data_IF_223167614991
#
_entry.id   IF_223167614991
#
_cell.length_a   1.000
_cell.length_b   1.000
_cell.length_c   1.000
_cell.angle_alpha   90.00
_cell.angle_beta   90.00
_cell.angle_gamma   90.00
#
_symmetry.space_group_name_H-M   'P 1'
#
loop_
_entity.id
_entity.type
_entity.pdbx_description
1 polymer ?
#
# COMPACT_ATOMS: atom_id res chain seq x y z
N UNK A 1 -5.62 -50.41 28.02
CA UNK A 1 -6.86 -49.35 27.36
C UNK A 1 -6.50 -47.89 27.89
N UNK A 2 -7.19 -48.11 28.95
CA UNK A 2 -7.41 -46.12 29.84
C UNK A 2 -5.42 -45.76 29.72
N UNK A 3 -4.58 -46.80 30.65
CA UNK A 3 -3.59 -45.69 30.33
C UNK A 3 -2.43 -45.26 29.21
N UNK A 4 -2.60 -46.43 28.04
CA UNK A 4 -2.50 -45.77 26.94
C UNK A 4 -2.95 -44.18 26.33
N UNK A 5 -4.75 -44.56 26.76
CA UNK A 5 -5.29 -43.43 26.05
C UNK A 5 -4.80 -41.60 27.04
N UNK A 6 -4.77 -41.69 28.72
CA UNK A 6 -4.18 -41.14 29.75
C UNK A 6 -2.97 -40.35 29.05
N UNK A 7 -2.36 -41.68 28.74
CA UNK A 7 -0.65 -41.26 28.26
C UNK A 7 -0.75 -39.99 27.34
N UNK A 8 -1.13 -40.84 26.06
CA UNK A 8 -1.59 -39.74 24.40
C UNK A 8 -1.89 -38.11 24.98
N UNK A 9 -3.21 -38.21 25.92
CA UNK A 9 -4.10 -37.02 26.39
C UNK A 9 -2.81 -36.26 26.62
N UNK A 10 -1.91 -36.38 28.36
CA UNK A 10 -0.75 -35.82 28.32
C UNK A 10 -0.19 -35.29 27.40
N UNK A 11 0.48 -35.77 26.78
CA UNK A 11 1.28 -35.80 25.63
C UNK A 11 1.04 -34.89 25.05
N UNK A 12 -0.27 -35.21 24.57
CA UNK A 12 -0.60 -33.71 23.33
C UNK A 12 -1.02 -32.56 24.09
N UNK A 13 -1.56 -32.35 25.25
CA UNK A 13 -1.86 -31.26 26.47
C UNK A 13 -0.42 -30.94 26.92
N UNK A 14 0.68 -31.78 27.20
CA UNK A 14 1.78 -30.89 27.53
C UNK A 14 2.54 -30.42 26.10
N UNK A 15 2.45 -30.97 24.98
CA UNK A 15 3.25 -30.50 23.78
C UNK A 15 2.56 -29.30 23.18
N UNK A 16 0.88 -29.11 23.23
CA UNK A 16 0.10 -27.88 22.60
C UNK A 16 0.27 -26.69 23.38
N UNK A 17 0.31 -26.80 25.02
CA UNK A 17 0.54 -25.56 26.10
C UNK A 17 2.09 -25.03 25.65
N UNK A 18 3.39 -25.81 25.31
CA UNK A 18 4.60 -25.42 24.56
C UNK A 18 4.68 -25.10 23.77
N UNK A 19 3.52 -25.48 22.48
CA UNK A 19 3.79 -25.11 21.43
C UNK A 19 2.47 -23.64 21.21
N UNK A 20 1.49 -23.23 22.04
CA UNK A 20 1.05 -22.00 22.26
C UNK A 20 2.13 -21.04 23.38
N UNK A 21 2.74 -21.73 24.18
CA UNK A 21 3.35 -20.56 25.06
C UNK A 21 5.03 -20.22 24.09
N UNK A 22 5.40 -20.81 23.60
CA UNK A 22 6.23 -20.73 22.43
C UNK A 22 6.72 -21.33 20.81
N UNK A 23 5.41 -20.63 20.30
CA UNK A 23 5.42 -21.05 19.04
C UNK A 23 6.22 -20.63 18.17
N UNK A 24 7.72 -20.16 18.29
CA UNK A 24 9.07 -19.94 17.73
C UNK A 24 9.59 -21.04 17.80
N UNK A 25 9.81 -22.32 18.46
CA UNK A 25 10.23 -23.59 18.77
C UNK A 25 10.42 -24.40 16.95
N UNK A 26 9.28 -24.22 16.39
CA UNK A 26 8.97 -24.87 15.37
C UNK A 26 8.99 -23.63 14.14
N UNK A 27 8.90 -22.56 13.92
CA UNK A 27 8.89 -21.08 13.58
C UNK A 27 10.60 -21.25 13.03
N UNK A 28 10.87 -21.00 12.16
CA UNK A 28 12.18 -20.77 11.50
C UNK A 28 11.76 -19.30 10.84
N UNK A 29 12.01 -18.37 11.31
CA UNK A 29 12.23 -17.50 10.89
C UNK A 29 12.67 -17.26 9.53
N UNK A 30 11.47 -16.78 8.44
CA UNK A 30 12.26 -16.18 7.12
C UNK A 30 12.99 -15.32 7.16
N UNK A 31 14.27 -15.47 6.50
CA UNK A 31 15.49 -14.70 5.96
C UNK A 31 14.68 -14.26 4.73
N UNK A 32 14.63 -12.79 4.81
CA UNK A 32 14.26 -12.05 3.57
C UNK A 32 15.25 -11.87 3.02
N UNK A 33 15.90 -11.83 1.62
CA UNK A 33 16.87 -10.80 0.49
C UNK A 33 16.78 -9.55 0.81
N UNK A 34 15.86 -9.15 1.27
CA UNK A 34 15.90 -8.06 1.67
C UNK A 34 15.20 -7.14 3.27
N UNK A 35 15.60 -5.70 3.62
CA UNK A 35 14.92 -5.65 4.70
C UNK A 35 13.68 -4.95 4.91
N UNK A 36 12.60 -5.11 5.33
CA UNK A 36 11.17 -4.62 5.57
C UNK A 36 11.24 -4.28 7.08
N UNK A 37 12.20 -3.23 7.96
CA UNK A 37 11.55 -2.49 9.16
C UNK A 37 10.66 -1.95 8.64
N UNK A 38 10.44 -1.11 7.94
CA UNK A 38 9.87 -0.04 7.03
C UNK A 38 9.89 0.03 6.21
N UNK A 39 7.82 -0.15 6.05
CA UNK A 39 7.30 0.13 4.78
C UNK A 39 6.35 1.05 4.74
N UNK A 40 6.60 1.43 3.17
CA UNK A 40 5.38 3.06 3.30
C UNK A 40 4.17 2.57 2.91
N UNK A 41 3.19 2.63 3.60
CA UNK A 41 1.78 2.36 3.02
C UNK A 41 1.65 3.22 2.21
N UNK A 42 0.83 3.28 0.97
CA UNK A 42 0.87 3.54 -0.01
C UNK A 42 1.65 4.77 -0.80
N UNK A 43 2.90 4.16 -0.53
CA UNK A 43 4.24 5.18 -0.88
C UNK A 43 4.32 6.00 0.10
N UNK A 44 3.77 6.27 1.59
CA UNK A 44 3.67 7.28 1.87
C UNK A 44 3.01 8.59 2.03
N UNK A 45 1.57 7.84 2.52
CA UNK A 45 0.35 8.11 2.19
C UNK A 45 0.29 9.40 3.82
N UNK A 46 0.98 8.95 4.50
CA UNK A 46 1.33 10.30 5.28
C UNK A 46 1.83 11.36 5.12
N UNK A 47 2.51 11.37 4.27
CA UNK A 47 3.27 12.86 4.05
C UNK A 47 2.85 13.43 2.28
N UNK A 48 2.47 12.93 1.58
CA UNK A 48 2.05 12.96 0.11
C UNK A 48 0.77 11.88 -0.16
N UNK A 49 -0.01 12.23 -1.47
CA UNK A 49 -0.65 11.92 -2.13
C UNK A 49 -0.62 10.42 -2.19
N UNK A 50 -1.73 9.52 -1.77
CA UNK A 50 -1.06 8.22 -1.89
C UNK A 50 -1.15 7.49 -3.26
N UNK A 51 -0.44 6.86 -3.31
CA UNK A 51 -0.03 5.51 -4.74
C UNK A 51 0.13 6.93 -5.74
N UNK A 52 0.96 7.68 -5.62
CA UNK A 52 1.49 8.41 -6.44
C UNK A 52 3.20 8.12 -7.09
N UNK A 53 3.58 8.21 -7.59
CA UNK A 53 5.66 8.18 -7.65
C UNK A 53 5.88 9.08 -7.18
N UNK A 54 5.77 10.60 -6.84
CA UNK A 54 6.10 10.91 -5.89
C UNK A 54 5.96 10.82 -4.54
N UNK A 55 5.13 9.92 -3.87
CA UNK A 55 5.14 9.70 -2.70
C UNK A 55 5.98 8.85 -2.42
N UNK A 56 6.12 7.41 -3.43
CA UNK A 56 7.23 6.29 -3.36
C UNK A 56 8.53 7.10 -3.43
N UNK A 57 8.25 8.63 -3.96
CA UNK A 57 9.86 8.88 -4.44
C UNK A 57 10.23 9.53 -2.74
N UNK A 58 9.25 10.45 -2.09
CA UNK A 58 9.35 11.06 -1.03
C UNK A 58 9.72 9.93 0.04
N UNK A 59 9.01 8.50 -0.01
CA UNK A 59 9.14 7.91 1.11
C UNK A 59 10.66 7.22 0.60
N UNK A 60 11.07 7.18 -0.11
CA UNK A 60 12.82 6.99 -0.17
C UNK A 60 13.51 7.42 0.15
N UNK A 61 13.53 9.14 0.31
CA UNK A 61 14.50 10.46 1.23
C UNK A 61 14.45 9.94 2.08
N UNK A 62 12.95 9.80 2.79
CA UNK A 62 13.04 9.55 4.43
C UNK A 62 13.82 7.96 4.66
N UNK A 63 13.99 7.42 3.90
CA UNK A 63 14.95 6.12 4.01
C UNK A 63 14.31 4.67 4.74
N UNK A 64 12.38 4.75 3.76
CA UNK A 64 11.89 3.05 3.44
C UNK A 64 12.75 2.46 2.63
N UNK A 65 12.58 1.21 3.32
CA UNK A 65 13.15 -0.35 3.36
C UNK A 65 12.33 -0.48 1.63
N UNK A 66 10.78 -0.78 2.13
CA UNK A 66 10.10 -1.68 1.43
C UNK A 66 8.89 -0.25 0.51
N UNK A 67 8.25 -0.85 -0.38
CA UNK A 67 6.85 -0.08 -0.56
C UNK A 67 5.88 -0.95 -0.49
N UNK A 68 4.74 -0.39 0.05
CA UNK A 68 3.26 -1.41 0.24
C UNK A 68 2.37 -0.44 -0.75
N UNK A 69 1.50 -0.74 -2.01
CA UNK A 69 0.76 -0.71 -3.16
C UNK A 69 0.09 -1.56 -3.10
N UNK A 70 -0.97 -0.88 -3.39
CA UNK A 70 -2.63 -1.34 -3.68
C UNK A 70 -2.77 -1.77 -5.16
N UNK A 71 -3.51 -2.73 -6.39
CA UNK A 71 -3.16 -2.72 -7.79
C UNK A 71 -4.55 -3.20 -8.00
N UNK A 72 -5.23 -2.35 -8.84
CA UNK A 72 -6.38 -2.82 -9.67
C UNK A 72 -5.80 -3.37 -11.37
N UNK A 73 -6.78 -3.29 -11.97
CA UNK A 73 -6.91 -3.65 -13.33
C UNK A 73 -8.12 -3.17 -14.16
N UNK A 74 -7.43 -1.95 -15.52
CA UNK A 74 -8.10 -1.35 -15.96
C UNK A 74 -9.03 -2.01 -17.20
N UNK A 75 -9.65 -1.57 -17.99
CA UNK A 75 -10.46 -2.55 -18.90
C UNK A 75 -9.84 -2.86 -20.20
N UNK A 76 -8.94 -1.95 -20.31
CA UNK A 76 -7.53 -2.20 -21.62
C UNK A 76 -6.43 -3.42 -21.01
N UNK A 77 -7.00 -4.09 -19.53
CA UNK A 77 -5.94 -4.60 -19.37
C UNK A 77 -4.56 -3.98 -18.59
N UNK A 78 -4.57 -3.32 -18.07
CA UNK A 78 -3.07 -2.39 -17.68
C UNK A 78 -3.56 -2.30 -15.87
N UNK A 79 -2.15 -2.72 -15.30
CA UNK A 79 -2.29 -3.00 -13.68
C UNK A 79 -1.99 -1.75 -13.41
N UNK A 80 -2.85 -1.08 -12.48
CA UNK A 80 -2.83 0.47 -12.55
C UNK A 80 -2.80 0.26 -10.40
N UNK A 81 -1.67 1.36 -9.93
CA UNK A 81 -1.73 0.92 -8.70
C UNK A 81 -2.52 2.47 -8.25
N UNK A 82 -3.68 1.86 -6.93
CA UNK A 82 -4.47 2.77 -6.97
C UNK A 82 -5.52 1.80 -5.40
N UNK A 83 -5.89 2.91 -4.84
CA UNK A 83 -6.13 2.10 -3.14
C UNK A 83 -7.62 1.62 -3.70
N UNK A 84 -8.43 2.06 -3.77
CA UNK A 84 -10.29 1.95 -3.77
C UNK A 84 -10.54 1.40 -5.27
N UNK A 85 -11.83 0.18 -4.61
CA UNK A 85 -12.43 -0.18 -6.02
C UNK A 85 -13.27 1.11 -6.71
N UNK A 86 -13.57 1.95 -5.92
CA UNK A 86 -13.77 3.03 -6.98
C UNK A 86 -13.18 4.05 -7.14
N UNK A 87 -13.64 5.05 -7.90
CA UNK A 87 -12.87 5.96 -8.33
C UNK A 87 -13.09 7.82 -7.22
N UNK A 88 -14.13 7.49 -6.75
CA UNK A 88 -15.37 8.65 -6.42
C UNK A 88 -14.56 9.38 -4.93
N UNK A 89 -13.88 8.74 -4.24
CA UNK A 89 -13.05 9.47 -3.00
C UNK A 89 -11.71 10.09 -3.70
N UNK A 90 -10.74 9.47 -4.53
CA UNK A 90 -9.77 10.29 -5.08
C UNK A 90 -9.62 10.69 -5.92
N UNK A 91 -10.53 10.86 -7.03
CA UNK A 91 -10.19 11.50 -8.15
C UNK A 91 -12.03 12.58 -8.60
N UNK A 92 -12.88 11.83 -7.59
CA UNK A 92 -14.26 12.96 -7.35
C UNK A 92 -15.14 12.55 -8.74
N UNK A 93 -14.70 11.35 -9.71
CA UNK A 93 -15.23 10.69 -11.11
C UNK A 93 -15.83 9.05 -10.49
N UNK A 94 -17.14 9.04 -10.59
CA UNK A 94 -17.63 8.02 -9.92
C UNK A 94 -17.75 6.45 -11.13
N UNK A 95 -17.64 5.46 -10.53
CA UNK A 95 -17.56 4.40 -11.17
C UNK A 95 -16.24 3.55 -10.85
N UNK A 96 -16.21 2.16 -11.41
CA UNK A 96 -15.16 1.15 -10.89
C UNK A 96 -13.88 1.07 -11.73
N UNK A 97 -12.62 1.18 -11.45
CA UNK A 97 -11.29 1.08 -12.21
C UNK A 97 -11.11 0.20 -13.16
N UNK A 98 -12.27 -0.80 -13.43
CA UNK A 98 -12.19 -1.85 -14.52
C UNK A 98 -13.52 -1.65 -15.54
N UNK A 99 -13.89 -0.18 -15.38
CA UNK A 99 -14.67 0.29 -16.02
C UNK A 99 -14.18 1.00 -16.98
N UNK A 100 -12.84 1.39 -17.13
CA UNK A 100 -12.00 2.80 -17.33
C UNK A 100 -10.67 1.82 -18.07
N UNK A 101 -10.55 2.49 -19.76
CA UNK A 101 -9.63 2.20 -20.25
C UNK A 101 -8.29 2.91 -19.22
N UNK A 102 -6.87 2.38 -19.56
CA UNK A 102 -5.95 3.31 -18.44
C UNK A 102 -5.84 5.04 -19.07
N UNK A 103 -5.69 5.42 -20.67
CA UNK A 103 -5.80 6.60 -20.79
C UNK A 103 -7.03 7.57 -20.69
N UNK A 104 -8.08 7.18 -20.18
CA UNK A 104 -9.65 7.70 -19.76
C UNK A 104 -9.78 7.79 -18.25
N UNK A 105 -8.43 7.19 -17.33
CA UNK A 105 -8.29 7.16 -16.07
C UNK A 105 -8.58 8.84 -15.28
N UNK A 106 -9.43 9.22 -14.37
CA UNK A 106 -9.07 10.79 -14.15
C UNK A 106 -7.83 10.82 -13.31
N UNK A 107 -7.57 11.80 -13.10
CA UNK A 107 -6.52 12.35 -12.43
C UNK A 107 -7.37 12.30 -10.54
N UNK A 108 -5.98 12.39 -9.92
CA UNK A 108 -6.29 12.57 -8.26
C UNK A 108 -6.52 14.39 -8.13
N UNK A 109 -7.58 14.17 -7.14
CA UNK A 109 -7.85 15.68 -6.72
C UNK A 109 -6.73 16.30 -5.72
N UNK A 110 -6.98 17.32 -6.04
CA UNK A 110 -5.31 17.98 -5.05
C UNK A 110 -5.65 18.16 -3.56
N UNK A 111 -6.78 17.72 -3.45
CA UNK A 111 -7.32 17.74 -1.77
C UNK A 111 -7.85 16.38 -1.48
N UNK A 112 -7.30 15.31 -1.12
CA UNK A 112 -7.82 14.29 -0.44
C UNK A 112 -7.94 14.03 0.87
N UNK A 113 -8.50 12.94 1.49
CA UNK A 113 -8.57 12.72 2.66
C UNK A 113 -7.80 11.53 3.06
N UNK A 114 -6.55 11.70 4.00
CA UNK A 114 -6.28 10.54 4.76
C UNK A 114 -6.47 9.92 5.81
N UNK A 115 -6.95 8.58 5.33
CA UNK A 115 -7.61 7.51 5.95
C UNK A 115 -7.38 7.15 6.99
N UNK A 116 -5.79 7.35 7.56
CA UNK A 116 -5.46 6.74 8.76
C UNK A 116 -5.59 7.45 10.00
N UNK A 117 -5.78 9.27 9.75
CA UNK A 117 -6.01 10.21 10.74
C UNK A 117 -6.75 11.00 10.36
N UNK A 118 -7.69 10.70 11.05
CA UNK A 118 -9.74 11.71 11.04
C UNK A 118 -9.10 13.30 10.73
N UNK A 119 -10.09 13.75 10.05
CA UNK A 119 -10.06 15.34 9.74
C UNK A 119 -8.54 15.46 9.54
N UNK A 120 -7.60 14.87 8.57
CA UNK A 120 -6.44 15.14 8.24
C UNK A 120 -6.89 15.02 6.31
N UNK A 121 -6.48 16.13 5.44
CA UNK A 121 -6.48 15.96 4.40
C UNK A 121 -5.15 16.59 3.97
N UNK A 122 -4.83 16.00 2.98
CA UNK A 122 -3.99 16.30 1.32
C UNK A 122 -4.51 17.62 0.92
N UNK A 123 -3.62 18.78 0.86
CA UNK A 123 -4.45 20.29 0.04
C UNK A 123 -3.34 20.23 -0.65
N UNK A 124 -3.12 21.16 -1.59
CA UNK A 124 -2.33 21.69 -2.75
C UNK A 124 -2.16 23.37 -1.97
N UNK A 125 -0.95 23.83 -2.21
CA UNK A 125 -1.07 25.28 -1.61
C UNK A 125 -0.06 25.80 -3.18
N UNK A 126 -0.25 27.03 -3.51
CA UNK A 126 0.52 27.77 -4.45
C UNK A 126 0.88 28.80 -3.49
N UNK A 127 2.31 28.94 -3.52
CA UNK A 127 3.40 29.99 -3.13
C UNK A 127 4.28 30.41 -3.82
N UNK A 128 4.38 31.70 -4.48
CA UNK A 128 5.51 32.33 -5.52
C UNK A 128 6.69 30.74 -6.45
N UNK A 129 5.34 30.95 -7.32
CA UNK A 129 5.48 29.87 -8.04
C UNK A 129 6.04 28.39 -7.40
N UNK A 130 5.97 27.54 -6.29
CA UNK A 130 6.37 26.37 -5.43
C UNK A 130 4.37 26.16 -5.23
N UNK A 131 4.49 25.20 -5.70
CA UNK A 131 3.02 23.97 -5.86
C UNK A 131 4.07 22.80 -4.81
N UNK A 132 3.26 22.82 -3.39
CA UNK A 132 3.39 22.45 -2.21
C UNK A 132 1.99 21.29 -1.70
N UNK A 133 2.03 19.84 -1.25
CA UNK A 133 1.14 19.19 -0.90
C UNK A 133 1.61 19.55 0.81
N UNK A 134 0.31 19.67 1.10
CA UNK A 134 0.40 20.39 3.10
C UNK A 134 -0.57 18.99 3.18
N UNK A 135 -0.30 18.87 4.66
CA UNK A 135 -1.15 17.83 5.19
C UNK A 135 -1.82 18.78 6.64
N UNK A 136 -3.34 19.38 6.31
CA UNK A 136 -3.95 19.92 7.25
C UNK A 136 -5.03 19.12 8.15
N UNK A 137 -4.32 19.17 9.74
CA UNK A 137 -5.51 18.34 10.50
C UNK A 137 -5.92 18.84 10.96
N UNK A 138 -6.77 19.15 11.88
CA UNK A 138 -7.74 19.77 13.13
C UNK A 138 -6.45 20.19 14.37
N UNK A 139 -5.83 18.74 14.89
CA UNK A 139 -4.72 18.85 15.54
C UNK A 139 -3.31 19.53 15.11
N UNK A 140 -4.05 20.51 14.70
CA UNK A 140 -2.14 21.26 13.79
C UNK A 140 -0.86 20.82 13.25
N UNK A 141 -0.95 19.27 13.02
CA UNK A 141 0.02 18.84 12.89
C UNK A 141 0.56 18.90 10.90
N UNK A 142 1.21 19.37 10.47
CA UNK A 142 1.56 19.41 9.52
C UNK A 142 2.73 19.30 8.62
N UNK A 143 2.79 18.30 7.19
CA UNK A 143 3.38 17.72 6.70
C UNK A 143 3.45 18.69 5.27
N UNK A 144 4.80 19.35 5.11
CA UNK A 144 4.88 19.86 3.35
C UNK A 144 6.20 18.95 2.49
N UNK A 145 5.28 18.56 1.46
CA UNK A 145 6.35 17.50 0.49
C UNK A 145 6.19 18.35 -0.88
N UNK A 146 6.77 18.39 -1.78
CA UNK A 146 6.95 19.10 -3.06
C UNK A 146 5.21 19.04 -4.04
N UNK A 147 4.48 19.20 -4.52
CA UNK A 147 3.46 18.53 -5.21
C UNK A 147 3.79 17.92 -6.54
N UNK A 148 2.71 16.78 -6.56
CA UNK A 148 3.13 15.44 -7.69
C UNK A 148 3.53 16.16 -9.45
N UNK A 149 4.47 16.16 -9.80
CA UNK A 149 4.72 16.24 -11.20
C UNK A 149 3.52 16.16 -12.07
N UNK A 150 2.68 14.73 -11.95
CA UNK A 150 1.57 14.41 -12.38
C UNK A 150 0.75 13.72 -11.43
N UNK A 151 -0.68 14.28 -11.30
CA UNK A 151 -1.93 13.92 -10.04
C UNK A 151 -2.28 12.72 -11.04
N UNK A 152 -1.46 12.14 -12.23
CA UNK A 152 -2.02 10.25 -12.41
C UNK A 152 -1.92 9.29 -12.16
N UNK A 153 -2.94 8.40 -12.08
CA UNK A 153 -2.93 7.28 -11.49
C UNK A 153 -1.68 6.09 -11.92
N UNK A 154 -0.66 6.18 -11.58
CA UNK A 154 0.68 5.71 -12.20
C UNK A 154 -0.18 3.79 -12.13
N UNK A 155 0.94 3.50 -14.00
CA UNK A 155 1.05 1.93 -13.67
C UNK A 155 2.08 1.39 -12.84
N UNK A 156 1.53 0.07 -12.09
CA UNK A 156 2.35 -0.88 -12.04
C UNK A 156 3.99 -0.79 -12.61
N UNK A 157 3.84 -1.12 -13.91
CA UNK A 157 5.07 -0.70 -14.58
C UNK A 157 5.64 0.40 -14.76
N UNK A 158 5.20 1.57 -14.42
CA UNK A 158 5.81 2.71 -13.96
C UNK A 158 6.46 2.79 -12.75
N UNK A 159 5.83 1.88 -11.99
CA UNK A 159 6.55 2.02 -10.34
C UNK A 159 7.81 1.27 -10.58
N UNK A 160 7.51 -0.01 -11.23
CA UNK A 160 9.04 -1.12 -11.41
C UNK A 160 10.15 -0.23 -12.28
N UNK A 161 9.56 0.53 -13.35
CA UNK A 161 10.55 1.50 -14.24
C UNK A 161 11.35 2.20 -13.11
N UNK A 162 10.77 2.80 -12.08
CA UNK A 162 11.32 3.81 -11.67
C UNK A 162 12.02 3.64 -10.34
N UNK A 163 11.73 2.16 -9.73
CA UNK A 163 12.34 2.06 -8.64
C UNK A 163 12.64 0.27 -8.77
N UNK A 164 13.73 -0.13 -9.72
CA UNK A 164 14.27 -1.29 -10.03
C UNK A 164 14.77 -2.11 -8.62
N UNK A 165 15.01 -1.40 -7.88
CA UNK A 165 15.84 -1.92 -6.49
C UNK A 165 15.34 -1.86 -5.43
N UNK A 166 14.14 -1.20 -5.10
CA UNK A 166 13.02 -1.37 -4.10
C UNK A 166 11.77 -1.91 -4.10
N UNK A 167 12.37 -2.94 -2.91
CA UNK A 167 10.87 -4.10 -2.37
C UNK A 167 9.84 -3.12 -2.61
N UNK A 168 8.61 -4.30 -3.02
CA UNK A 168 7.70 -3.69 -3.31
C UNK A 168 6.34 -5.27 -2.88
N UNK A 169 5.74 -4.50 -1.53
CA UNK A 169 4.64 -5.64 -1.35
C UNK A 169 3.42 -4.94 -2.11
N UNK A 170 2.60 -5.68 -2.93
CA UNK A 170 1.26 -5.57 -3.75
C UNK A 170 0.29 -6.35 -3.01
N UNK A 171 -0.81 -5.32 -2.71
CA UNK A 171 -1.83 -5.62 -2.04
C UNK A 171 -2.88 -6.02 -3.65
N UNK A 172 -3.38 -7.00 -3.69
CA UNK A 172 -4.48 -7.46 -4.92
C UNK A 172 -5.85 -7.34 -4.45
N UNK A 173 -6.53 -5.84 -4.27
CA UNK A 173 -7.91 -5.49 -4.11
C UNK A 173 -8.79 -6.01 -4.57
N UNK A 174 -8.68 -6.62 -5.97
CA UNK A 174 -10.02 -7.50 -5.94
C UNK A 174 -9.66 -8.97 -6.49
N UNK A 175 -10.70 -10.14 -6.49
CA UNK A 175 -10.53 -11.16 -6.60
C UNK A 175 -11.08 -11.83 -8.24
N UNK A 176 -9.68 -11.26 -9.03
CA UNK A 176 -9.26 -11.05 -10.32
C UNK A 176 -8.29 -12.12 -11.04
N UNK A 177 -8.52 -12.89 -11.24
CA UNK A 177 -7.80 -14.12 -11.98
C UNK A 177 -6.61 -12.96 -12.67
N UNK A 178 -6.92 -12.60 -13.74
CA UNK A 178 -6.13 -12.17 -15.24
C UNK A 178 -5.17 -11.07 -14.04
N UNK A 179 -5.88 -9.83 -13.20
CA UNK A 179 -4.80 -9.31 -11.95
C UNK A 179 -3.89 -10.02 -11.37
N UNK A 180 -4.42 -10.80 -10.91
CA UNK A 180 -3.70 -12.05 -10.16
C UNK A 180 -2.23 -12.78 -10.91
N UNK A 181 -2.38 -13.03 -12.34
CA UNK A 181 -1.97 -13.55 -13.36
C UNK A 181 -0.47 -12.37 -13.52
N UNK A 182 -1.27 -11.16 -13.91
CA UNK A 182 -0.36 -10.60 -14.66
C UNK A 182 0.81 -9.78 -13.32
N UNK A 183 0.32 -9.71 -12.26
CA UNK A 183 1.39 -8.96 -10.87
C UNK A 183 2.14 -10.07 -10.27
N UNK A 184 1.97 -11.58 -10.82
CA UNK A 184 2.67 -12.94 -10.54
C UNK A 184 4.00 -12.73 -11.38
N UNK A 185 4.13 -12.24 -12.57
CA UNK A 185 4.86 -12.09 -13.65
C UNK A 185 6.24 -11.38 -13.50
#
# INVERSE_FOLDING_TARGET
>A
MLGFIVTVFVAYSFTSYILLRRPIIFLRRKRLPFEASHISHRGGSGEQIENTLEAFSSSLLVGTNMFETDCHITKDNQVVVFHDNTLDRSTGVSGLVKEFSYEDLPRYLRAIEVQFTPDSYHTTLNLHELELVVIMSSSGSFCIAESPSSYKIPRLEDLFNKFPNTPINIDIKVNDNLLINEVSL
#
